data_IF_910027059025
#
_entry.id   IF_910027059025
#
_cell.length_a   1.000
_cell.length_b   1.000
_cell.length_c   1.000
_cell.angle_alpha   90.00
_cell.angle_beta   90.00
_cell.angle_gamma   90.00
#
_symmetry.space_group_name_H-M   'P 1'
#
loop_
_entity.id
_entity.type
_entity.pdbx_description
1 polymer ?
#
# COMPACT_ATOMS: atom_id res chain seq x y z
N UNK A 1 8.55 3.39 -2.59
CA UNK A 1 7.16 3.82 -3.26
C UNK A 1 6.54 5.37 -2.95
N UNK A 2 6.40 6.01 -3.89
CA UNK A 2 4.81 6.89 -3.84
C UNK A 2 3.95 6.65 -4.34
N UNK A 3 3.22 6.59 -3.48
CA UNK A 3 1.34 6.25 -4.56
C UNK A 3 0.71 7.05 -4.62
N UNK A 4 -0.11 7.63 -5.50
CA UNK A 4 -1.03 9.06 -5.47
C UNK A 4 -2.27 8.55 -5.60
N UNK A 5 -3.03 8.80 -4.40
CA UNK A 5 -4.50 8.32 -3.81
C UNK A 5 -5.30 8.72 -5.09
N UNK A 6 -5.93 7.79 -5.74
CA UNK A 6 -7.18 8.05 -6.47
C UNK A 6 -8.68 8.32 -6.02
N UNK A 7 -9.28 9.16 -6.84
CA UNK A 7 -10.72 9.45 -6.04
C UNK A 7 -11.96 8.52 -6.31
N UNK A 8 -11.32 7.31 -6.34
CA UNK A 8 -12.49 6.35 -6.18
C UNK A 8 -11.47 5.19 -5.50
N UNK A 9 -11.95 4.43 -4.35
CA UNK A 9 -11.62 3.55 -3.17
C UNK A 9 -11.26 2.19 -3.60
N UNK A 10 -12.48 1.83 -4.60
CA UNK A 10 -11.95 0.13 -5.20
C UNK A 10 -11.03 0.49 -6.66
N UNK A 11 -10.76 1.20 -6.55
CA UNK A 11 -9.23 1.67 -7.72
C UNK A 11 -8.11 1.73 -7.01
N UNK A 12 -8.06 2.15 -5.85
CA UNK A 12 -7.05 2.54 -5.05
C UNK A 12 -7.02 0.82 -4.10
N UNK A 13 -7.70 0.46 -3.57
CA UNK A 13 -7.53 -1.04 -3.43
C UNK A 13 -7.02 -1.50 -4.13
N UNK A 14 -7.27 -1.89 -5.58
CA UNK A 14 -7.20 -2.63 -6.79
C UNK A 14 -5.45 -2.97 -7.22
N UNK A 15 -4.95 -1.38 -7.22
CA UNK A 15 -4.01 -0.71 -7.43
C UNK A 15 -2.92 -0.83 -6.29
N UNK A 16 -3.37 -0.67 -5.03
CA UNK A 16 -2.38 -1.24 -4.11
C UNK A 16 -2.26 -2.44 -3.41
N UNK A 17 -3.08 -3.14 -3.87
CA UNK A 17 -2.68 -4.86 -3.41
C UNK A 17 -2.29 -5.07 -4.51
N UNK A 18 -1.92 -4.80 -5.98
CA UNK A 18 -1.39 -4.84 -7.26
C UNK A 18 0.72 -4.58 -6.83
N UNK A 19 0.34 -3.29 -6.58
CA UNK A 19 1.75 -2.65 -6.25
C UNK A 19 2.08 -3.78 -5.25
N UNK A 20 1.55 -3.95 -3.87
CA UNK A 20 1.99 -4.11 -2.76
C UNK A 20 3.06 -5.59 -3.00
N UNK A 21 2.27 -6.51 -4.02
CA UNK A 21 2.10 -7.81 -4.48
C UNK A 21 3.54 -7.93 -5.13
N UNK A 22 4.02 -7.02 -5.66
CA UNK A 22 5.66 -6.85 -6.37
C UNK A 22 6.74 -6.66 -6.03
N UNK A 23 6.32 -5.73 -4.39
CA UNK A 23 7.57 -4.92 -4.21
C UNK A 23 7.70 -5.80 -2.63
N UNK A 24 9.35 -5.91 -2.96
CA UNK A 24 10.27 -6.52 -1.34
C UNK A 24 9.82 -6.06 -0.13
N UNK A 25 9.45 -6.92 0.48
CA UNK A 25 9.35 -6.67 2.02
C UNK A 25 10.45 -5.60 2.85
N UNK A 26 10.32 -4.58 3.46
CA UNK A 26 11.20 -3.43 3.53
C UNK A 26 11.56 -2.18 3.10
N UNK A 27 10.18 -2.37 1.53
CA UNK A 27 10.06 -1.05 0.99
C UNK A 27 9.36 0.06 1.85
N UNK A 28 9.87 1.24 1.90
CA UNK A 28 9.38 2.75 2.00
C UNK A 28 7.99 2.86 0.98
N UNK A 29 7.19 3.29 1.64
CA UNK A 29 5.72 3.74 0.77
C UNK A 29 5.13 4.78 1.30
N UNK A 30 4.88 5.92 0.52
CA UNK A 30 4.51 7.49 0.44
C UNK A 30 3.14 6.94 -0.26
N UNK A 31 2.37 7.92 0.64
CA UNK A 31 0.57 7.57 0.17
C UNK A 31 0.53 9.22 0.53
N UNK A 32 0.05 9.71 -0.80
CA UNK A 32 -0.20 11.50 -1.07
C UNK A 32 -1.68 11.30 -1.50
N UNK A 33 -2.67 12.18 -0.60
CA UNK A 33 -3.97 12.24 -1.54
C UNK A 33 -4.69 13.25 -0.58
N UNK A 34 -6.27 13.51 -1.32
CA UNK A 34 -7.00 14.61 -0.80
C UNK A 34 -8.04 13.89 0.00
N UNK A 35 -7.89 14.70 1.33
CA UNK A 35 -9.57 14.28 2.13
C UNK A 35 -10.91 13.69 2.00
N UNK A 36 -11.19 14.32 0.46
CA UNK A 36 -12.20 14.75 -0.05
C UNK A 36 -12.39 12.99 -1.09
N UNK A 37 -11.07 12.87 -1.72
CA UNK A 37 -10.94 11.28 -2.26
C UNK A 37 -10.45 10.26 -1.35
N UNK A 38 -10.81 10.72 0.05
CA UNK A 38 -10.87 9.48 1.15
C UNK A 38 -9.59 8.57 1.34
N UNK A 39 -8.36 9.69 1.07
CA UNK A 39 -7.04 9.44 1.14
C UNK A 39 -7.04 8.62 2.90
N UNK A 40 -7.91 8.88 3.80
CA UNK A 40 -7.24 8.90 5.12
C UNK A 40 -7.62 6.95 5.18
N UNK A 41 -8.61 6.23 4.45
CA UNK A 41 -8.91 4.88 4.16
C UNK A 41 -7.41 4.40 4.12
N UNK A 42 -6.30 4.80 3.79
CA UNK A 42 -5.19 4.41 3.39
C UNK A 42 -4.98 3.46 4.51
N UNK A 43 -4.56 4.46 5.82
CA UNK A 43 -4.50 3.75 7.40
C UNK A 43 -5.03 2.70 7.76
N UNK A 44 -6.36 2.46 7.40
CA UNK A 44 -7.14 1.09 7.39
C UNK A 44 -7.00 0.22 6.48
N UNK A 45 -6.99 0.28 5.02
CA UNK A 45 -6.58 0.07 3.81
C UNK A 45 -5.28 -1.09 4.10
N UNK A 46 -3.78 -0.67 4.62
CA UNK A 46 -2.72 -1.27 4.66
C UNK A 46 -2.32 -1.61 6.12
N UNK A 47 -2.81 -1.70 7.02
CA UNK A 47 -2.60 -1.87 8.75
C UNK A 47 -2.24 -3.15 8.91
N UNK A 48 -2.28 -4.25 7.94
CA UNK A 48 -1.93 -5.86 8.03
C UNK A 48 -0.61 -5.66 6.63
N UNK A 49 -0.56 -4.89 6.29
CA UNK A 49 1.02 -4.92 5.38
C UNK A 49 1.73 -4.16 5.46
N UNK A 50 1.50 -2.76 5.57
CA UNK A 50 2.42 -1.27 5.53
C UNK A 50 1.74 -0.48 6.59
N UNK A 51 1.98 -0.62 8.22
CA UNK A 51 0.76 0.18 8.84
C UNK A 51 1.61 1.73 8.47
N UNK A 52 0.63 2.77 8.34
CA UNK A 52 0.96 3.57 7.79
C UNK A 52 0.76 4.55 9.13
N UNK A 53 1.44 5.48 9.51
CA UNK A 53 1.37 7.21 10.32
C UNK A 53 1.46 8.33 9.13
N UNK A 54 0.83 9.18 9.63
CA UNK A 54 0.03 10.39 9.05
C UNK A 54 1.99 11.60 9.47
N UNK A 55 2.34 11.77 8.11
CA UNK A 55 3.54 12.87 8.37
C UNK A 55 3.21 14.04 8.45
N UNK A 56 2.69 14.44 7.45
CA UNK A 56 1.60 15.43 7.43
C UNK A 56 0.97 15.79 6.58
N UNK A 57 0.19 16.82 7.07
CA UNK A 57 -1.25 17.78 6.46
C UNK A 57 -1.43 19.04 5.72
N UNK A 58 -0.99 19.42 4.72
CA UNK A 58 -0.90 20.65 4.31
C UNK A 58 -2.76 20.93 3.37
N UNK A 59 -3.24 21.36 3.98
CA UNK A 59 -5.13 22.21 3.27
C UNK A 59 -5.78 21.12 3.33
N UNK A 60 -6.08 20.13 2.55
CA UNK A 60 -7.32 19.25 2.03
C UNK A 60 -6.22 18.23 1.97
N UNK A 61 -4.83 18.09 1.99
CA UNK A 61 -4.01 16.64 1.66
C UNK A 61 -3.45 16.32 2.45
N UNK A 62 -3.26 14.75 2.76
CA UNK A 62 -2.74 14.41 3.71
C UNK A 62 -1.29 13.84 2.96
N UNK A 63 -0.55 13.16 4.02
CA UNK A 63 0.59 12.61 3.48
C UNK A 63 0.86 11.02 4.61
N UNK A 64 1.00 10.27 4.14
CA UNK A 64 1.34 9.15 5.27
C UNK A 64 2.26 8.37 5.07
N UNK A 65 3.14 7.92 5.77
CA UNK A 65 4.25 6.79 5.12
C UNK A 65 4.27 5.74 6.49
N UNK A 66 4.62 4.67 5.38
CA UNK A 66 4.95 3.56 6.55
C UNK A 66 5.80 2.78 5.56
N UNK A 67 6.26 1.16 6.56
CA UNK A 67 7.11 0.53 5.34
C UNK A 67 6.12 -0.49 5.27
N UNK A 68 6.55 -1.33 4.28
CA UNK A 68 6.00 -3.13 3.71
C UNK A 68 6.39 -4.04 5.05
N UNK A 69 5.76 -4.40 5.75
CA UNK A 69 6.28 -5.47 6.55
C UNK A 69 5.69 -6.55 6.34
N UNK A 70 5.23 -7.02 5.81
CA UNK A 70 4.41 -8.07 5.05
C UNK A 70 3.56 -8.07 3.46
N UNK A 71 4.32 -9.27 3.02
CA UNK A 71 3.57 -9.20 1.42
C UNK A 71 2.99 -9.74 1.61
N UNK A 72 3.25 -11.37 2.38
CA UNK A 72 2.45 -12.58 2.86
C UNK A 72 1.04 -12.21 2.13
N UNK A 73 -0.36 -13.14 1.43
CA UNK A 73 -1.62 -12.56 1.55
C UNK A 73 -1.92 -11.40 0.47
N UNK A 74 -1.32 -11.32 -0.49
CA UNK A 74 -1.78 -10.51 -1.54
C UNK A 74 -1.98 -11.67 -2.84
N UNK A 75 -3.19 -11.34 -3.31
CA UNK A 75 -3.69 -12.75 -4.39
C UNK A 75 -2.77 -12.85 -5.35
N UNK A 76 -2.52 -13.94 -5.21
CA UNK A 76 -1.53 -14.96 -6.27
C UNK A 76 -2.00 -14.61 -7.83
N UNK A 77 -1.56 -13.43 -8.07
CA UNK A 77 -1.82 -12.91 -9.50
C UNK A 77 -0.46 -14.04 -10.71
N UNK A 78 0.70 -14.32 -10.03
CA UNK A 78 1.42 -14.94 -10.23
C UNK A 78 2.04 -16.55 -9.71
N UNK A 79 1.12 -17.63 -9.18
CA UNK A 79 1.97 -18.65 -8.76
C UNK A 79 2.29 -19.20 -10.37
N UNK A 80 3.76 -18.59 -10.09
CA UNK A 80 4.92 -18.89 -11.14
C UNK A 80 6.14 -18.62 -10.77
N UNK A 81 6.34 -18.69 -9.12
CA UNK A 81 7.55 -18.28 -8.58
C UNK A 81 7.58 -20.09 -7.97
N UNK A 82 8.57 -20.63 -8.29
CA UNK A 82 9.34 -22.25 -8.15
C UNK A 82 9.23 -22.06 -6.20
N UNK A 83 8.50 -23.06 -5.79
CA UNK A 83 9.12 -24.29 -4.86
C UNK A 83 10.35 -24.74 -5.05
N UNK A 84 11.50 -24.06 -4.88
CA UNK A 84 12.55 -24.53 -5.35
C UNK A 84 13.08 -24.46 -3.83
N UNK A 85 13.61 -25.61 -2.95
CA UNK A 85 14.56 -25.71 -1.76
C UNK A 85 14.08 -24.80 -0.70
N UNK A 86 13.74 -25.41 0.28
CA UNK A 86 14.57 -25.98 1.53
C UNK A 86 14.04 -27.25 2.34
N UNK A 87 15.31 -27.96 1.88
CA UNK A 87 15.39 -29.16 2.52
C UNK A 87 15.04 -29.00 4.27
#
# INVERSE_FOLDING_TARGET
MIYYWPKNKPEAQFQLMNLLSLLPVGTDIFVVGENRSGVRSAEQMLADYAPLNKVDSARRCGLYFGRLENSRCLMPINSGANTASMA
#
